data_IF_260548801834
#
_entry.id   IF_260548801834
#
_cell.length_a   1.000
_cell.length_b   1.000
_cell.length_c   1.000
_cell.angle_alpha   90.00
_cell.angle_beta   90.00
_cell.angle_gamma   90.00
#
_symmetry.space_group_name_H-M   'P 1'
#
loop_
_entity.id
_entity.type
_entity.pdbx_description
1 polymer ?
#
# COMPACT_ATOMS: atom_id res chain seq x y z
N UNK A 1 0.83 4.45 -15.00
CA UNK A 1 1.36 4.07 -13.77
C UNK A 1 -0.32 4.22 -13.14
N UNK A 2 -0.21 2.89 -12.23
CA UNK A 2 -1.68 3.11 -11.36
C UNK A 2 -1.62 3.71 -10.10
N UNK A 3 -1.93 4.42 -9.59
CA UNK A 3 -2.17 5.20 -8.17
C UNK A 3 -3.05 4.53 -7.26
N UNK A 4 -2.35 4.48 -5.83
CA UNK A 4 -3.49 4.07 -4.71
C UNK A 4 -3.82 5.33 -3.95
N UNK A 5 -4.92 5.31 -3.06
CA UNK A 5 -4.87 6.32 -2.11
C UNK A 5 -5.62 5.51 -1.00
N UNK A 6 -5.54 6.23 0.08
CA UNK A 6 -6.52 5.55 0.93
C UNK A 6 -6.75 6.18 2.28
N UNK A 7 -7.86 5.66 3.50
CA UNK A 7 -8.02 6.88 4.47
C UNK A 7 -8.23 5.77 5.98
N UNK A 8 -7.36 5.66 6.67
CA UNK A 8 -7.73 4.82 8.25
C UNK A 8 -7.81 6.15 9.68
N UNK A 9 -8.78 5.78 9.74
CA UNK A 9 -9.67 6.88 10.81
C UNK A 9 -10.73 7.46 10.90
N UNK A 10 -11.34 8.60 11.17
CA UNK A 10 -12.46 9.03 11.31
C UNK A 10 -13.36 9.79 9.77
N UNK A 11 -12.54 9.53 9.18
CA UNK A 11 -12.84 9.91 8.04
C UNK A 11 -13.97 9.65 6.82
N UNK A 12 -14.64 11.06 6.27
CA UNK A 12 -15.87 10.48 5.28
C UNK A 12 -15.12 9.18 4.53
N UNK A 13 -15.71 8.44 3.96
CA UNK A 13 -15.51 7.43 2.84
C UNK A 13 -15.67 8.13 1.46
N UNK A 14 -16.30 8.99 1.36
CA UNK A 14 -16.27 10.40 -0.13
C UNK A 14 -15.15 10.81 0.05
N UNK A 15 -14.43 11.34 1.00
CA UNK A 15 -12.96 11.73 0.73
C UNK A 15 -11.82 10.92 -0.13
N UNK A 16 -12.38 9.08 0.13
CA UNK A 16 -11.57 8.44 -0.27
C UNK A 16 -11.46 8.60 -2.00
N UNK A 17 -12.45 8.37 -2.08
CA UNK A 17 -13.29 8.59 -4.01
C UNK A 17 -12.84 9.90 -4.23
N UNK A 18 -12.74 10.83 -3.37
CA UNK A 18 -12.25 12.52 -4.28
C UNK A 18 -10.76 12.01 -4.63
N UNK A 19 -10.02 11.58 -3.24
CA UNK A 19 -8.47 11.43 -3.12
C UNK A 19 -8.10 10.44 -4.59
N UNK A 20 -9.05 9.51 -5.04
CA UNK A 20 -8.56 8.40 -6.02
C UNK A 20 -9.04 9.02 -7.32
N UNK A 21 -9.94 10.39 -7.59
CA UNK A 21 -10.28 10.62 -8.71
C UNK A 21 -8.78 11.69 -9.49
N UNK A 22 -8.42 12.38 -7.86
CA UNK A 22 -7.40 12.97 -8.16
C UNK A 22 -6.19 12.21 -8.91
N UNK A 23 -5.99 10.98 -8.64
CA UNK A 23 -5.15 10.28 -9.69
C UNK A 23 -5.12 9.71 -10.93
N UNK A 24 -6.47 9.94 -11.65
CA UNK A 24 -6.87 9.15 -12.80
C UNK A 24 -6.19 9.71 -13.78
N UNK A 25 -5.20 10.66 -14.00
CA UNK A 25 -3.81 10.85 -14.70
C UNK A 25 -2.95 9.49 -14.92
N UNK A 26 -2.93 8.96 -13.80
CA UNK A 26 -2.08 8.01 -13.52
C UNK A 26 -2.77 6.71 -13.94
N UNK A 27 -3.97 6.31 -14.05
CA UNK A 27 -4.75 5.00 -14.50
C UNK A 27 -5.98 4.99 -14.94
N UNK A 28 -6.14 5.96 -16.10
CA UNK A 28 -7.23 6.22 -16.80
C UNK A 28 -8.41 5.06 -17.47
N UNK A 29 -8.02 3.88 -16.98
CA UNK A 29 -8.73 2.50 -17.69
C UNK A 29 -9.56 1.87 -16.47
N UNK A 30 -9.42 2.65 -15.46
CA UNK A 30 -10.64 1.79 -14.69
C UNK A 30 -10.05 2.70 -13.28
N UNK A 31 -11.00 2.45 -12.12
CA UNK A 31 -11.16 2.69 -10.65
C UNK A 31 -12.16 1.87 -9.99
N UNK A 32 -11.57 2.03 -8.72
CA UNK A 32 -12.33 1.10 -7.47
C UNK A 32 -11.98 2.07 -5.92
N UNK A 33 -13.16 2.23 -5.63
CA UNK A 33 -13.07 2.53 -4.16
C UNK A 33 -13.82 1.16 -3.37
N UNK A 34 -13.24 1.10 -2.20
CA UNK A 34 -13.52 -0.19 -0.90
C UNK A 34 -13.76 0.34 0.27
N UNK A 35 -14.67 0.48 0.95
CA UNK A 35 -14.52 0.94 2.06
C UNK A 35 -15.56 0.15 3.47
N UNK A 36 -14.74 0.01 4.54
CA UNK A 36 -15.28 -0.57 5.59
C UNK A 36 -15.06 -0.30 6.85
N UNK A 37 -16.48 0.05 8.20
CA UNK A 37 -16.20 0.74 9.41
C UNK A 37 -15.29 -0.61 10.15
N UNK A 38 -14.45 0.32 10.90
CA UNK A 38 -13.47 -0.90 11.90
C UNK A 38 -14.45 -0.54 13.49
N UNK A 39 -15.82 -0.17 13.43
CA UNK A 39 -16.26 -0.15 14.75
C UNK A 39 -15.73 1.04 15.76
N UNK A 40 -15.34 1.19 17.12
CA UNK A 40 -14.64 2.80 17.38
C UNK A 40 -13.53 3.22 17.25
N UNK A 41 -12.88 2.10 15.96
CA UNK A 41 -11.70 2.93 15.73
C UNK A 41 -11.82 3.66 14.27
N UNK A 42 -13.21 4.20 13.87
CA UNK A 42 -13.44 4.81 12.70
C UNK A 42 -13.67 3.85 11.65
N UNK A 43 -13.05 4.11 10.44
CA UNK A 43 -13.16 3.41 9.04
C UNK A 43 -12.21 3.06 8.15
N UNK A 44 -11.67 2.55 7.41
CA UNK A 44 -10.71 1.99 6.53
C UNK A 44 -11.52 2.22 5.20
N UNK A 45 -10.86 3.33 4.33
CA UNK A 45 -11.13 3.26 2.92
C UNK A 45 -10.25 3.09 1.80
N UNK A 46 -9.65 2.18 1.06
CA UNK A 46 -9.02 1.96 -0.09
C UNK A 46 -9.58 2.36 -1.72
N UNK A 47 -8.65 3.15 -2.15
CA UNK A 47 -9.15 3.67 -3.48
C UNK A 47 -7.36 3.34 -4.66
N UNK A 48 -8.24 3.15 -5.90
CA UNK A 48 -7.13 2.39 -6.79
C UNK A 48 -7.24 3.40 -8.24
N UNK A 49 -6.43 3.77 -9.18
CA UNK A 49 -6.55 3.65 -10.31
C UNK A 49 -5.84 3.08 -10.79
N UNK A 50 -6.68 2.80 -12.26
CA UNK A 50 -5.83 0.95 -12.75
C UNK A 50 -5.41 2.02 -14.30
N UNK A 51 -4.16 1.56 -14.57
CA UNK A 51 -3.23 1.49 -15.67
C UNK A 51 -3.53 -0.23 -16.47
N UNK A 52 -4.32 -0.22 -17.73
CA UNK A 52 -4.27 -1.97 -17.63
C UNK A 52 -2.94 -2.14 -18.68
N UNK A 53 -1.87 -3.03 -17.63
CA UNK A 53 -1.01 -3.45 -18.00
C UNK A 53 -0.39 -5.02 -18.35
N UNK A 54 -1.19 -6.03 -17.15
CA UNK A 54 -1.56 -7.38 -16.60
C UNK A 54 -2.57 -7.77 -16.46
N UNK A 55 -3.03 -8.75 -17.40
CA UNK A 55 -4.69 -9.84 -17.05
C UNK A 55 -5.77 -8.10 -17.18
N UNK A 56 -5.73 -7.50 -17.98
CA UNK A 56 -6.39 -6.35 -18.65
C UNK A 56 -7.97 -6.56 -17.99
N UNK A 57 -8.36 -7.98 -18.50
CA UNK A 57 -10.12 -8.18 -17.83
C UNK A 57 -10.03 -8.75 -16.36
N UNK A 58 -9.28 -9.39 -15.31
CA UNK A 58 -9.33 -9.73 -14.85
C UNK A 58 -9.17 -8.88 -13.02
N UNK A 59 -7.41 -8.34 -13.15
CA UNK A 59 -7.11 -7.89 -12.24
C UNK A 59 -7.53 -6.33 -11.48
N UNK A 60 -9.42 -6.12 -11.60
CA UNK A 60 -9.54 -5.06 -11.22
C UNK A 60 -8.83 -4.89 -9.46
N UNK A 61 -8.96 -3.47 -9.03
CA UNK A 61 -8.57 -3.31 -7.56
C UNK A 61 -9.21 -2.34 -7.02
N UNK A 62 -9.58 -2.54 -5.91
CA UNK A 62 -9.16 -3.49 -4.62
C UNK A 62 -9.08 -4.74 -4.90
N UNK A 63 -8.55 -5.60 -4.70
CA UNK A 63 -8.31 -6.68 -4.34
C UNK A 63 -8.48 -7.64 -3.47
N UNK A 64 -9.57 -8.87 -3.14
CA UNK A 64 -10.24 -8.86 -1.92
C UNK A 64 -9.59 -10.80 -1.78
N UNK A 65 -9.24 -11.23 -0.57
CA UNK A 65 -8.98 -12.55 -0.46
C UNK A 65 -9.89 -13.08 0.35
N UNK A 66 -9.84 -14.77 0.05
CA UNK A 66 -11.12 -15.25 0.98
C UNK A 66 -10.61 -15.15 2.44
N UNK A 67 -9.89 -14.92 3.05
CA UNK A 67 -9.57 -14.48 4.29
C UNK A 67 -9.69 -12.96 4.73
N UNK A 68 -10.66 -12.35 4.02
CA UNK A 68 -10.77 -11.00 4.43
C UNK A 68 -9.96 -9.89 4.45
N UNK A 69 -9.05 -10.23 3.41
CA UNK A 69 -7.69 -9.01 3.57
C UNK A 69 -8.43 -8.63 1.97
N UNK A 70 -7.87 -7.10 1.81
CA UNK A 70 -8.40 -5.60 0.90
C UNK A 70 -6.49 -5.37 0.51
N UNK A 71 -6.87 -5.69 -0.77
CA UNK A 71 -5.01 -4.81 -1.06
C UNK A 71 -5.63 -3.85 -2.25
N UNK A 72 -4.92 -2.85 -2.37
CA UNK A 72 -4.59 -1.70 -3.49
C UNK A 72 -2.48 -1.82 -4.07
N UNK A 73 -2.59 -1.67 -4.82
CA UNK A 73 -1.11 -2.09 -5.34
C UNK A 73 -0.94 -0.97 -6.65
N UNK A 74 0.45 -0.05 -6.37
CA UNK A 74 0.82 0.52 -7.68
C UNK A 74 2.19 -0.32 -8.03
N UNK A 75 2.65 -1.27 -9.20
CA UNK A 75 3.23 -1.83 -9.04
C UNK A 75 3.34 -2.93 -9.89
N UNK A 76 4.57 -3.89 -9.63
CA UNK A 76 4.57 -5.11 -10.33
C UNK A 76 5.70 -5.75 -9.49
N UNK A 77 4.90 -6.80 -9.13
CA UNK A 77 5.68 -8.43 -8.76
C UNK A 77 6.03 -9.32 -9.67
N UNK A 78 7.69 -9.26 -10.03
CA UNK A 78 8.30 -9.91 -11.38
C UNK A 78 8.35 -11.48 -11.11
N UNK A 79 8.33 -11.67 -9.76
CA UNK A 79 8.29 -13.20 -9.77
C UNK A 79 7.06 -14.07 -8.96
N UNK A 80 5.94 -13.11 -9.40
CA UNK A 80 4.23 -13.48 -9.24
C UNK A 80 3.93 -15.13 -9.63
N UNK A 81 4.63 -15.32 -10.52
CA UNK A 81 4.54 -16.64 -11.20
C UNK A 81 5.33 -17.94 -10.52
N UNK A 82 6.99 -17.51 -9.71
CA UNK A 82 7.38 -18.30 -8.88
C UNK A 82 6.19 -18.63 -7.24
N UNK A 83 6.04 -17.30 -7.15
CA UNK A 83 5.02 -17.19 -5.51
C UNK A 83 3.50 -18.25 -6.31
N UNK A 84 3.36 -18.02 -7.18
CA UNK A 84 2.04 -19.07 -7.78
C UNK A 84 2.71 -20.11 -7.76
N UNK A 85 3.36 -20.47 -8.09
CA UNK A 85 3.77 -22.06 -8.22
C UNK A 85 4.14 -22.89 -6.51
N UNK A 86 4.76 -21.55 -5.91
CA UNK A 86 5.27 -22.29 -4.96
C UNK A 86 3.94 -22.22 -3.34
N UNK A 87 3.02 -21.38 -4.12
CA UNK A 87 1.69 -21.29 -2.80
C UNK A 87 0.54 -21.87 -2.99
N UNK A 88 0.15 -22.66 -2.39
CA UNK A 88 -1.67 -23.08 -2.25
C UNK A 88 -2.16 -21.91 -1.78
N UNK A 89 -2.37 -21.34 -2.82
CA UNK A 89 -3.71 -20.04 -3.09
C UNK A 89 -5.05 -20.03 -3.95
N UNK A 90 -5.76 -19.88 -3.29
CA UNK A 90 -7.35 -19.44 -4.37
C UNK A 90 -7.10 -18.59 -5.70
N UNK A 91 -6.23 -18.60 -6.57
CA UNK A 91 -6.01 -18.11 -6.90
C UNK A 91 -7.40 -17.53 -8.60
N UNK A 92 -7.76 -15.96 -8.23
CA UNK A 92 -9.03 -15.76 -8.75
C UNK A 92 -8.86 -14.68 -10.32
N UNK A 93 -7.46 -14.41 -10.17
CA UNK A 93 -6.88 -13.59 -11.72
C UNK A 93 -5.57 -13.92 -12.02
N UNK A 94 -4.98 -13.15 -12.94
CA UNK A 94 -3.67 -13.84 -13.29
C UNK A 94 -2.95 -12.64 -13.54
N UNK A 95 -3.24 -11.32 -12.49
CA UNK A 95 -2.56 -10.68 -12.44
C UNK A 95 -1.32 -10.80 -11.42
N UNK A 96 -0.46 -9.62 -11.26
CA UNK A 96 0.60 -9.92 -10.08
C UNK A 96 0.31 -9.69 -8.49
N UNK A 97 -0.95 -9.03 -8.19
CA UNK A 97 -1.51 -8.29 -7.56
C UNK A 97 -1.41 -9.41 -5.98
N UNK A 98 -2.22 -10.58 -7.33
CA UNK A 98 -2.64 -11.70 -5.77
C UNK A 98 -1.78 -12.44 -5.49
N UNK A 99 -0.36 -12.43 -5.96
CA UNK A 99 1.04 -12.94 -4.95
C UNK A 99 1.43 -12.17 -4.06
N UNK A 100 0.82 -11.11 -3.70
CA UNK A 100 1.02 -10.19 -2.20
C UNK A 100 0.32 -10.91 -1.14
N UNK A 101 -1.00 -11.13 -1.73
CA UNK A 101 -2.48 -11.68 -0.28
C UNK A 101 -1.86 -13.23 -0.46
N UNK A 102 -1.65 -14.06 -1.85
CA UNK A 102 -0.70 -15.36 -1.26
C UNK A 102 0.44 -15.52 -0.06
N UNK A 103 1.27 -14.23 -0.35
CA UNK A 103 2.63 -14.88 0.42
C UNK A 103 2.41 -13.83 1.53
N UNK A 104 1.32 -12.83 1.70
CA UNK A 104 0.75 -12.84 3.20
C UNK A 104 0.14 -13.88 3.94
N UNK A 105 -0.64 -14.58 3.42
CA UNK A 105 -1.49 -15.54 3.86
C UNK A 105 -0.51 -16.37 4.22
N UNK A 106 0.48 -17.01 3.58
CA UNK A 106 1.53 -17.97 4.34
C UNK A 106 2.15 -17.72 5.31
N UNK A 107 2.39 -16.77 5.57
CA UNK A 107 2.71 -15.89 6.66
C UNK A 107 2.43 -15.93 8.13
N UNK A 108 0.83 -16.23 8.32
CA UNK A 108 -0.35 -15.89 9.08
C UNK A 108 0.17 -17.38 9.23
N UNK A 109 -0.04 -18.36 8.65
CA UNK A 109 -0.17 -20.10 8.88
C UNK A 109 1.26 -20.57 9.40
N UNK A 110 2.29 -19.68 9.21
CA UNK A 110 4.02 -20.33 9.37
C UNK A 110 4.26 -19.63 11.27
N UNK A 111 4.99 -20.75 11.86
CA UNK A 111 5.41 -20.21 13.02
C UNK A 111 6.91 -19.10 13.08
N UNK A 112 6.51 -18.15 13.50
CA UNK A 112 7.81 -17.15 13.93
C UNK A 112 9.24 -17.36 13.46
N UNK A 113 9.56 -17.48 12.56
CA UNK A 113 11.31 -18.12 12.97
C UNK A 113 11.76 -16.48 12.26
N UNK A 114 12.16 -15.79 13.02
CA UNK A 114 12.53 -14.55 13.39
C UNK A 114 14.11 -14.47 12.54
N UNK A 115 14.47 -14.57 11.12
CA UNK A 115 15.93 -14.39 11.30
C UNK A 115 16.31 -12.79 11.42
N UNK A 116 17.74 -13.14 12.41
CA UNK A 116 18.11 -11.67 12.73
C UNK A 116 18.64 -11.10 11.94
N UNK A 117 18.16 -9.60 11.11
CA UNK A 117 18.93 -9.34 10.00
C UNK A 117 20.54 -9.57 10.64
N UNK A 118 20.86 -9.24 8.99
CA UNK A 118 22.15 -8.90 9.16
C UNK A 118 22.46 -7.68 9.85
N UNK A 119 24.09 -7.72 10.38
CA UNK A 119 24.22 -6.81 11.57
C UNK A 119 25.01 -5.92 9.93
N UNK A 120 24.23 -4.10 10.31
CA UNK A 120 24.68 -3.25 9.62
C UNK A 120 23.67 -3.09 8.42
N UNK A 121 22.52 -3.41 8.21
CA UNK A 121 21.31 -2.89 7.50
C UNK A 121 20.25 -1.82 8.33
N UNK A 122 20.33 -0.53 7.99
CA UNK A 122 19.38 0.11 8.41
C UNK A 122 18.28 -0.05 7.12
N UNK A 123 17.34 -0.78 7.69
CA UNK A 123 16.09 -1.46 7.03
C UNK A 123 15.28 -0.38 6.42
N UNK A 124 15.22 0.31 5.23
CA UNK A 124 14.50 1.66 4.41
C UNK A 124 13.25 1.20 4.15
N UNK A 125 12.50 0.18 5.31
CA UNK A 125 11.17 -0.13 5.19
C UNK A 125 10.43 0.40 5.90
N UNK A 126 9.61 1.32 5.62
CA UNK A 126 8.23 1.94 6.11
C UNK A 126 6.83 1.17 6.29
N UNK A 127 7.16 -0.15 7.01
CA UNK A 127 6.47 -0.49 7.63
C UNK A 127 5.19 0.23 8.48
N UNK A 128 4.36 0.86 8.34
CA UNK A 128 3.30 1.76 9.45
C UNK A 128 1.92 0.56 9.92
N UNK A 129 2.87 -0.52 10.60
CA UNK A 129 1.68 -1.22 11.53
C UNK A 129 1.07 -0.52 12.67
N UNK A 130 0.04 -0.24 12.68
CA UNK A 130 -0.77 0.43 13.72
C UNK A 130 -0.79 -0.30 15.17
N UNK A 131 0.68 -0.37 15.88
CA UNK A 131 0.71 -1.60 17.05
C UNK A 131 1.99 -1.67 17.25
N UNK A 132 2.76 -1.45 19.00
CA UNK A 132 4.07 -1.75 19.05
C UNK A 132 4.50 -3.19 18.72
N UNK A 133 5.26 -3.68 18.30
CA UNK A 133 5.39 -5.23 17.60
C UNK A 133 5.34 -5.61 16.67
N UNK A 134 4.38 -5.63 15.93
CA UNK A 134 3.89 -5.85 14.53
C UNK A 134 4.92 -5.42 13.60
N UNK A 135 5.69 -4.96 13.48
CA UNK A 135 6.52 -4.57 12.04
C UNK A 135 7.02 -5.71 11.62
N UNK A 136 7.74 -6.77 12.74
CA UNK A 136 8.48 -7.39 12.19
C UNK A 136 7.93 -8.71 11.67
N UNK A 137 6.83 -8.43 12.06
CA UNK A 137 5.79 -9.83 11.81
C UNK A 137 5.86 -9.93 10.14
N UNK A 138 5.81 -9.18 9.28
CA UNK A 138 5.35 -8.67 7.86
C UNK A 138 6.65 -8.70 7.05
N UNK A 139 8.31 -8.70 7.64
CA UNK A 139 9.53 -8.76 6.94
C UNK A 139 9.54 -9.82 6.14
N UNK A 140 9.36 -11.30 6.97
CA UNK A 140 9.56 -11.76 5.86
C UNK A 140 8.72 -12.25 4.80
N UNK A 141 7.77 -11.81 4.87
CA UNK A 141 6.71 -12.36 3.49
C UNK A 141 6.81 -11.43 2.84
N UNK A 142 6.99 -10.35 3.27
CA UNK A 142 7.23 -9.09 2.11
C UNK A 142 8.83 -9.17 1.12
N UNK A 143 9.76 -9.73 1.98
CA UNK A 143 10.96 -10.17 1.61
C UNK A 143 11.48 -11.06 0.26
N UNK A 144 10.07 -12.00 0.01
CA UNK A 144 10.36 -12.47 -1.16
C UNK A 144 9.37 -12.05 -1.71
N UNK A 145 9.07 -10.86 -2.16
CA UNK A 145 8.39 -9.98 -3.40
C UNK A 145 9.75 -9.55 -3.99
N UNK A 146 9.65 -9.73 -4.85
CA UNK A 146 11.17 -8.94 -6.13
C UNK A 146 10.09 -8.56 -7.83
N UNK A 147 10.37 -6.86 -7.34
CA UNK A 147 9.77 -6.05 -7.93
C UNK A 147 10.07 -4.58 -7.87
N UNK A 148 8.99 -4.04 -7.91
CA UNK A 148 8.96 -2.47 -7.66
C UNK A 148 7.21 -2.45 -7.22
N UNK A 149 7.06 -1.71 -5.88
CA UNK A 149 5.78 -1.77 -5.40
C UNK A 149 5.06 -0.54 -4.78
N UNK A 150 3.97 0.00 -4.58
CA UNK A 150 3.85 0.56 -3.19
C UNK A 150 2.19 -0.23 -2.95
N UNK A 151 1.94 0.00 -1.66
CA UNK A 151 0.79 -1.38 -1.57
C UNK A 151 0.04 -0.68 -0.63
N UNK A 152 -0.95 -1.06 -0.23
CA UNK A 152 -1.86 -0.96 0.93
C UNK A 152 -2.41 -1.90 1.40
N UNK A 153 -2.19 -3.17 1.90
CA UNK A 153 -2.86 -4.25 2.98
C UNK A 153 -3.81 -4.18 3.86
N UNK A 154 -4.95 -4.24 3.55
CA UNK A 154 -6.18 -4.18 5.20
C UNK A 154 -6.25 -5.43 5.27
N UNK A 155 -5.81 -6.18 6.50
CA UNK A 155 -6.70 -7.34 7.06
C UNK A 155 -7.23 -6.75 8.25
N UNK A 156 -8.86 -7.21 7.64
CA UNK A 156 -9.05 -7.01 8.70
C UNK A 156 -9.93 -8.27 10.21
N UNK A 157 -9.07 -9.68 9.70
CA UNK A 157 -9.05 -10.27 10.91
C UNK A 157 -7.97 -9.92 11.96
N UNK A 158 -7.44 -9.31 11.87
CA UNK A 158 -5.75 -8.62 12.67
C UNK A 158 -6.14 -7.26 12.66
N UNK A 159 -6.93 -6.53 12.19
CA UNK A 159 -7.54 -4.97 12.17
C UNK A 159 -6.59 -4.15 11.72
N UNK A 160 -5.80 -4.50 10.79
CA UNK A 160 -4.14 -4.55 10.56
C UNK A 160 -4.06 -3.52 9.74
N UNK A 161 -3.89 -2.10 8.94
CA UNK A 161 -3.18 -1.42 7.90
C UNK A 161 -1.71 -1.43 7.64
N UNK A 162 -1.05 -2.26 6.45
CA UNK A 162 -0.13 -2.58 6.37
C UNK A 162 0.23 -1.63 4.88
N UNK A 163 1.11 -0.69 4.82
CA UNK A 163 1.55 0.30 4.07
C UNK A 163 3.09 -0.23 3.95
N UNK A 164 3.23 -0.41 2.79
CA UNK A 164 4.96 -1.16 1.73
C UNK A 164 5.04 -0.41 1.06
N UNK A 165 6.39 0.18 0.99
CA UNK A 165 6.81 0.53 -0.51
C UNK A 165 8.14 -0.58 -1.08
N UNK A 166 8.98 -0.71 -2.52
CA UNK A 166 9.85 -1.29 -2.65
C UNK A 166 10.76 -0.61 -1.96
N UNK A 167 12.20 -1.32 -1.98
CA UNK A 167 13.09 -1.49 -1.48
C UNK A 167 13.67 0.07 -2.25
N UNK A 168 13.61 0.25 -2.89
CA UNK A 168 14.54 1.36 -3.83
C UNK A 168 13.73 2.49 -4.02
N UNK A 169 12.48 2.29 -3.88
CA UNK A 169 11.58 2.98 -3.50
C UNK A 169 10.97 3.48 -4.98
N UNK A 170 10.89 3.18 -5.86
CA UNK A 170 10.52 3.34 -7.22
C UNK A 170 9.31 3.95 -7.22
N UNK A 171 8.56 2.87 -7.05
CA UNK A 171 6.81 3.00 -6.67
C UNK A 171 6.69 4.41 -5.20
N UNK A 172 5.93 5.27 -5.73
CA UNK A 172 5.83 6.40 -4.86
C UNK A 172 4.82 5.96 -3.52
N UNK A 173 4.84 6.23 -2.55
CA UNK A 173 3.85 6.05 -1.10
C UNK A 173 4.09 6.96 -0.55
N UNK A 174 3.28 7.92 -0.34
CA UNK A 174 3.37 8.90 0.77
C UNK A 174 1.94 8.89 1.70
N UNK A 175 2.42 9.67 2.87
CA UNK A 175 1.71 9.48 4.31
C UNK A 175 1.74 10.69 4.79
N UNK A 176 -0.09 11.05 5.07
CA UNK A 176 -0.13 12.42 5.96
C UNK A 176 -1.45 11.70 6.95
N UNK A 177 -1.07 12.70 8.09
CA UNK A 177 -1.57 12.33 9.18
C UNK A 177 -2.46 13.83 9.90
N UNK A 178 -3.75 13.79 9.87
CA UNK A 178 -4.51 14.70 10.25
C UNK A 178 -4.65 14.67 11.71
N UNK A 179 -5.04 16.24 12.50
CA UNK A 179 -4.77 16.35 14.02
C UNK A 179 -5.87 15.19 14.60
N UNK A 180 -6.77 14.84 13.99
CA UNK A 180 -7.30 13.76 15.00
C UNK A 180 -6.84 12.37 14.89
N UNK A 181 -5.43 12.48 13.75
CA UNK A 181 -4.89 10.92 14.10
C UNK A 181 -5.37 10.44 13.10
N UNK A 182 -6.57 10.78 12.36
CA UNK A 182 -6.84 10.26 11.11
C UNK A 182 -5.36 9.75 9.86
N UNK A 183 -4.97 8.67 9.21
CA UNK A 183 -3.73 8.50 8.70
C UNK A 183 -4.62 8.63 6.90
N UNK A 184 -3.96 9.26 6.73
CA UNK A 184 -4.27 9.06 4.40
C UNK A 184 -3.06 8.97 4.17
N UNK A 185 -3.09 8.01 3.22
CA UNK A 185 -1.24 7.92 2.23
C UNK A 185 -2.31 7.65 0.67
N UNK A 186 -1.53 7.81 -0.11
CA UNK A 186 -1.52 7.84 -1.53
C UNK A 186 -0.27 7.96 -2.52
N UNK A 187 -0.54 7.56 -3.89
CA UNK A 187 0.74 7.65 -4.68
C UNK A 187 0.95 9.30 -5.36
N UNK A 188 0.54 10.13 -4.67
CA UNK A 188 0.74 11.30 -5.27
C UNK A 188 0.75 12.61 -4.15
N UNK A 189 1.08 13.66 -3.23
CA UNK A 189 0.95 14.46 -1.96
C UNK A 189 -0.49 14.92 -2.92
N UNK A 190 -0.51 15.46 -4.15
CA UNK A 190 -1.94 15.95 -4.47
C UNK A 190 -3.11 15.51 -4.24
N UNK A 191 -3.24 14.32 -3.93
CA UNK A 191 -4.64 13.42 -2.79
C UNK A 191 -4.95 13.76 -2.03
N UNK A 192 -3.89 14.50 -1.17
CA UNK A 192 -4.26 15.11 0.50
C UNK A 192 -4.63 16.48 0.40
N UNK A 193 -4.99 16.97 -0.65
CA UNK A 193 -5.63 18.50 -1.15
C UNK A 193 -7.39 18.46 -1.14
N UNK A 194 -7.98 17.07 -1.18
CA UNK A 194 -8.68 16.67 -0.54
C UNK A 194 -9.27 16.89 0.67
N UNK A 195 -8.41 16.66 1.79
CA UNK A 195 -8.81 16.71 3.19
C UNK A 195 -8.64 18.57 3.62
N UNK A 196 -9.29 19.11 4.34
CA UNK A 196 -9.47 20.24 4.76
C UNK A 196 -8.65 20.56 5.37
N UNK A 197 -7.78 20.11 6.47
CA UNK A 197 -6.78 20.59 7.23
C UNK A 197 -5.48 20.25 6.45
N UNK A 198 -5.40 19.91 5.02
CA UNK A 198 -4.07 19.38 4.16
C UNK A 198 -3.45 20.88 3.88
N UNK A 199 -2.71 21.29 4.59
CA UNK A 199 -2.22 22.66 4.24
C UNK A 199 -0.13 22.33 3.84
N UNK A 200 -0.30 22.07 2.27
CA UNK A 200 1.24 21.49 1.98
C UNK A 200 2.49 22.68 2.00
N UNK A 201 3.12 22.43 2.84
CA UNK A 201 4.59 23.23 3.07
C UNK A 201 5.59 23.07 2.49
N UNK A 202 6.01 24.12 1.62
CA UNK A 202 7.13 23.78 1.40
C UNK A 202 8.86 23.62 2.12
N UNK A 203 9.62 22.92 2.47
CA UNK A 203 10.47 22.57 2.75
C UNK A 203 11.73 23.14 1.91
N UNK A 204 12.52 24.16 2.28
CA UNK A 204 13.01 24.75 1.15
C UNK A 204 14.84 24.15 1.63
N UNK A 205 15.20 23.87 2.47
CA UNK A 205 15.81 22.78 2.20
C UNK A 205 16.22 21.49 1.69
N UNK A 206 14.91 20.56 1.39
CA UNK A 206 14.56 19.32 0.57
C UNK A 206 14.68 19.90 -0.63
N UNK A 207 13.93 21.52 -1.23
CA UNK A 207 14.31 21.94 -2.43
C UNK A 207 15.60 22.38 -2.73
N UNK A 208 16.05 22.59 -1.54
CA UNK A 208 17.73 23.48 -2.17
C UNK A 208 18.01 22.19 -2.34
N UNK A 209 18.52 20.77 -1.84
CA UNK A 209 18.99 19.59 -1.93
C UNK A 209 18.81 18.88 -3.23
N UNK A 210 17.45 19.11 -3.50
CA UNK A 210 16.75 18.47 -4.56
C UNK A 210 17.57 19.39 -6.20
N UNK A 211 17.47 20.24 -6.21
CA UNK A 211 18.20 21.69 -6.56
C UNK A 211 19.64 21.31 -7.17
N UNK A 212 20.50 21.54 -5.62
CA UNK A 212 22.00 20.98 -5.83
C UNK A 212 22.56 19.70 -6.15
N UNK A 213 21.60 18.43 -5.70
CA UNK A 213 21.81 17.31 -6.28
C UNK A 213 20.89 16.15 -6.51
N UNK A 214 20.04 17.04 -7.34
CA UNK A 214 19.21 16.10 -7.88
C UNK A 214 18.31 14.83 -6.90
N UNK A 215 18.64 15.05 -5.43
CA UNK A 215 18.08 14.17 -4.65
C UNK A 215 17.63 14.50 -3.71
N UNK A 216 16.68 14.29 -3.02
CA UNK A 216 15.83 15.00 -1.60
C UNK A 216 17.02 14.01 -0.39
N UNK A 217 17.34 14.88 0.49
CA UNK A 217 17.76 14.21 1.85
C UNK A 217 17.55 13.81 2.85
#
# INVERSE_FOLDING_TARGET
MCGITGIFGNDDPHLCSEMTSCLNHRGPDGNGVWSDSIGRNGNISLGHTRLKILDIKGSNQPLFSDHGCVLVQNGEIYNHLEIRKSTRYPWRTNGDGESILAAHRESIGSPLVTPEPPVGQKRGWFSCSTGPNRANRHVDWISRLNGMWGFALWDSQNQELILCRDPMGIKPLLRWQSNDGTLLFASEAKAFRSHPEYTPVLDSMALFARLAFEYPL
#
